data_IF_385880019934
#
_entry.id   IF_385880019934
#
_cell.length_a   1.000
_cell.length_b   1.000
_cell.length_c   1.000
_cell.angle_alpha   90.00
_cell.angle_beta   90.00
_cell.angle_gamma   90.00
#
_symmetry.space_group_name_H-M   'P 1'
#
loop_
_entity.id
_entity.type
_entity.pdbx_description
1 polymer ?
#
# COMPACT_ATOMS: atom_id res chain seq x y z
N UNK A 1 -40.94 31.04 6.18
CA UNK A 1 -40.81 28.91 5.79
C UNK A 1 -39.94 28.97 4.71
N UNK A 2 -38.81 29.13 5.39
CA UNK A 2 -37.40 28.67 4.22
C UNK A 2 -37.00 27.62 4.39
N UNK A 3 -36.70 26.59 3.42
CA UNK A 3 -36.32 25.03 2.84
C UNK A 3 -35.82 24.60 3.58
N UNK A 4 -36.02 23.95 4.69
CA UNK A 4 -35.01 22.64 5.50
C UNK A 4 -34.63 21.90 5.00
N UNK A 5 -34.73 21.88 3.43
CA UNK A 5 -34.57 20.35 2.62
C UNK A 5 -32.83 20.55 2.29
N UNK A 6 -32.64 21.41 2.30
CA UNK A 6 -31.01 21.68 1.69
C UNK A 6 -29.77 20.89 2.50
N UNK A 7 -30.30 20.28 3.66
CA UNK A 7 -29.09 20.31 4.45
C UNK A 7 -29.17 18.38 3.99
N UNK A 8 -30.02 17.61 3.30
CA UNK A 8 -30.05 16.23 3.49
C UNK A 8 -29.49 15.36 2.45
N UNK A 9 -28.56 16.98 1.36
CA UNK A 9 -27.79 15.98 -0.04
C UNK A 9 -26.28 15.90 0.23
N UNK A 10 -25.97 16.21 1.42
CA UNK A 10 -24.59 15.98 1.43
C UNK A 10 -24.16 14.81 2.09
N UNK A 11 -24.56 14.08 2.48
CA UNK A 11 -24.16 12.49 3.03
C UNK A 11 -23.66 11.35 2.47
N UNK A 12 -23.23 11.14 1.49
CA UNK A 12 -22.78 9.96 0.76
C UNK A 12 -21.59 9.58 -0.20
N UNK A 13 -20.86 10.74 -0.06
CA UNK A 13 -19.52 10.52 -0.57
C UNK A 13 -18.31 9.82 -0.41
N UNK A 14 -18.01 9.35 1.24
CA UNK A 14 -17.32 8.75 1.94
C UNK A 14 -17.08 7.23 2.07
N UNK A 15 -17.33 6.66 1.00
CA UNK A 15 -16.78 5.48 0.97
C UNK A 15 -16.31 5.15 0.06
N UNK A 16 -14.44 6.12 -0.26
CA UNK A 16 -13.91 5.05 -1.33
C UNK A 16 -12.81 4.25 -0.31
N UNK A 17 -13.21 2.98 -0.22
CA UNK A 17 -12.58 2.24 0.25
C UNK A 17 -11.31 1.99 -0.75
N UNK A 18 -10.35 2.43 0.06
CA UNK A 18 -8.63 2.64 -0.24
C UNK A 18 -7.96 1.13 -0.11
N UNK A 19 -8.44 0.33 -0.88
CA UNK A 19 -7.58 -0.78 -1.28
C UNK A 19 -6.43 -0.84 -2.13
N UNK A 20 -5.80 -0.54 -0.88
CA UNK A 20 -4.30 -0.45 -1.56
C UNK A 20 -3.72 -1.79 -2.51
N UNK A 21 -3.90 -2.04 -3.91
CA UNK A 21 -3.49 -2.93 -4.39
C UNK A 21 -2.60 -3.88 -3.78
N UNK A 22 -2.53 -5.15 -3.49
CA UNK A 22 -1.67 -5.80 -2.96
C UNK A 22 -0.58 -5.61 -4.06
N UNK A 23 0.88 -5.56 -3.48
CA UNK A 23 2.10 -5.56 -4.47
C UNK A 23 2.64 -6.90 -5.12
N UNK A 24 2.59 -6.56 -6.38
CA UNK A 24 2.67 -7.48 -7.14
C UNK A 24 4.16 -7.32 -8.15
N UNK A 25 4.83 -6.54 -7.99
CA UNK A 25 5.88 -5.95 -8.54
C UNK A 25 7.62 -7.54 -7.88
N UNK A 26 8.27 -7.55 -8.48
CA UNK A 26 8.92 -7.94 -8.64
C UNK A 26 10.34 -7.31 -7.21
N UNK A 27 10.52 -7.98 -6.26
CA UNK A 27 11.21 -7.56 -5.35
C UNK A 27 12.94 -7.18 -5.62
N UNK A 28 13.21 -6.29 -6.48
CA UNK A 28 14.93 -6.09 -6.56
C UNK A 28 15.58 -5.76 -5.26
N UNK A 29 16.85 -6.19 -5.12
CA UNK A 29 17.83 -5.64 -4.72
C UNK A 29 18.49 -3.91 -4.85
N UNK A 30 18.19 -3.60 -5.99
CA UNK A 30 18.87 -2.28 -6.22
C UNK A 30 17.71 -1.21 -6.31
N UNK A 31 16.32 -1.46 -5.62
CA UNK A 31 15.30 -0.45 -5.97
C UNK A 31 14.20 -1.64 -5.03
N UNK A 32 14.63 -1.45 -3.36
CA UNK A 32 13.54 -2.45 -2.98
C UNK A 32 12.74 -1.40 -1.92
N UNK A 33 11.93 -1.62 -1.47
CA UNK A 33 10.45 -1.05 -0.47
C UNK A 33 9.88 0.61 -1.15
N UNK A 34 9.02 0.55 -0.80
CA UNK A 34 8.26 2.01 -0.94
C UNK A 34 9.43 3.47 -1.49
N UNK A 35 10.36 3.49 -0.84
CA UNK A 35 11.78 4.54 -1.13
C UNK A 35 12.65 4.10 -2.11
N UNK A 36 12.61 3.01 -3.07
CA UNK A 36 13.19 2.04 -4.03
C UNK A 36 14.74 2.29 -3.67
N UNK A 37 15.25 1.83 -2.01
CA UNK A 37 16.44 1.99 -2.20
C UNK A 37 17.67 0.80 -2.59
N UNK A 38 18.66 1.22 -2.72
CA UNK A 38 19.37 -0.76 -2.68
C UNK A 38 19.42 -1.18 -1.38
N UNK A 39 18.86 -2.35 -1.27
CA UNK A 39 19.51 -3.04 0.18
C UNK A 39 21.39 -2.86 0.69
N UNK A 40 21.76 -2.96 2.08
CA UNK A 40 23.04 -2.76 1.83
C UNK A 40 23.52 -4.17 1.91
N UNK A 41 24.71 -4.22 1.43
CA UNK A 41 25.37 -5.49 1.44
C UNK A 41 25.10 -6.67 2.31
N UNK A 42 25.14 -7.63 1.71
CA UNK A 42 24.85 -9.00 2.35
C UNK A 42 22.85 -8.70 2.66
N UNK A 43 21.83 -8.09 2.62
CA UNK A 43 20.58 -7.84 2.41
C UNK A 43 19.85 -8.66 1.28
N UNK A 44 18.80 -9.15 1.75
CA UNK A 44 18.22 -9.73 0.04
C UNK A 44 17.03 -8.68 0.30
N UNK A 45 16.09 -7.97 -0.68
CA UNK A 45 15.10 -7.52 -0.76
C UNK A 45 14.17 -8.83 -1.23
N UNK A 46 13.12 -8.61 0.21
CA UNK A 46 12.18 -9.84 0.11
C UNK A 46 11.01 -9.08 0.38
N UNK A 47 9.16 -10.09 -0.11
CA UNK A 47 7.96 -9.75 0.45
C UNK A 47 7.71 -9.58 1.82
N UNK A 48 7.19 -8.26 1.82
CA UNK A 48 7.13 -7.62 3.16
C UNK A 48 6.01 -7.00 3.47
N UNK A 49 4.86 -7.61 4.28
CA UNK A 49 5.26 -8.33 5.38
C UNK A 49 5.11 -9.67 5.34
N UNK A 50 3.87 -10.06 4.48
CA UNK A 50 4.26 -11.37 4.29
C UNK A 50 4.66 -12.32 2.45
N UNK A 51 5.00 -13.68 2.64
CA UNK A 51 5.14 -13.95 1.52
C UNK A 51 4.44 -14.31 0.62
N UNK A 52 2.72 -14.42 1.21
CA UNK A 52 1.70 -14.65 0.17
C UNK A 52 1.47 -13.50 -0.13
N UNK A 53 1.60 -13.38 -1.80
CA UNK A 53 0.91 -12.42 -2.70
C UNK A 53 -0.02 -11.67 -2.21
N UNK A 54 -1.33 -12.26 -1.70
CA UNK A 54 -2.37 -11.60 -1.04
C UNK A 54 -2.04 -10.59 -0.18
N UNK A 55 -1.36 -10.94 0.95
CA UNK A 55 -1.25 -10.16 1.64
C UNK A 55 0.08 -8.95 1.90
N UNK A 56 0.65 -9.36 0.65
CA UNK A 56 2.09 -8.87 0.50
C UNK A 56 1.48 -6.93 -0.27
N UNK A 57 2.13 -6.46 0.60
CA UNK A 57 2.39 -4.68 0.70
C UNK A 57 3.52 -4.41 -0.24
N UNK A 58 4.51 -4.90 0.12
CA UNK A 58 5.55 -4.00 -0.82
C UNK A 58 6.59 -5.12 -0.77
N UNK A 59 8.13 -4.81 -0.84
CA UNK A 59 9.25 -5.57 -0.52
C UNK A 59 10.28 -4.71 1.10
N UNK A 60 10.85 -5.37 1.65
CA UNK A 60 11.84 -4.70 2.35
C UNK A 60 13.56 -5.43 2.76
N UNK A 61 13.90 -4.80 2.58
CA UNK A 61 15.65 -5.13 3.20
C UNK A 61 15.46 -6.36 3.98
N UNK A 62 15.62 -7.64 4.00
CA UNK A 62 16.06 -8.41 5.70
C UNK A 62 17.43 -8.80 5.03
N UNK A 63 18.05 -9.04 6.66
CA UNK A 63 18.71 -10.28 6.30
C UNK A 63 18.90 -11.92 6.40
N UNK A 64 19.72 -12.14 5.52
CA UNK A 64 19.29 -13.96 5.34
C UNK A 64 20.67 -14.18 6.27
#
# INVERSE_FOLDING_TARGET
>A
MWSSTFLLSLGLLALAATTQAAYTGPCSDQACGESARACPRGYLCVPYPNFNPADRKGCACSYG
#
